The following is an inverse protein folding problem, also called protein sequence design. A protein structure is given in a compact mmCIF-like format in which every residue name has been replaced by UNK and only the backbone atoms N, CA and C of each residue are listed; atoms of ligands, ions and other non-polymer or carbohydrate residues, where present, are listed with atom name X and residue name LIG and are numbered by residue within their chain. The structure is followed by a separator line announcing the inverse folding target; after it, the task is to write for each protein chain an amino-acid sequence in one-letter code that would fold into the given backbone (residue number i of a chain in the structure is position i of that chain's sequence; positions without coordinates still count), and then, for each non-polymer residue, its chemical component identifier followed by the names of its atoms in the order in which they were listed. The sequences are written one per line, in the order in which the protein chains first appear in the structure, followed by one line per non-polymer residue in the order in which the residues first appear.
data_IF_046443718107
#
_entry.id   IF_046443718107
#
_cell.length_a   1.000
_cell.length_b   1.000
_cell.length_c   1.000
_cell.angle_alpha   90.00
_cell.angle_beta   90.00
_cell.angle_gamma   90.00
#
_symmetry.space_group_name_H-M   'P 1'
#
loop_
_entity.id
_entity.type
_entity.pdbx_description
1 polymer ?
#
# COMPACT_ATOMS: atom_id res chain seq x y z
N UNK A 1 17.67 -36.94 -7.54
CA UNK A 1 17.57 -35.62 -8.21
C UNK A 1 16.02 -35.33 -8.92
N UNK A 2 15.50 -36.20 -9.35
CA UNK A 2 14.09 -35.49 -9.17
C UNK A 2 13.13 -35.33 -8.30
N UNK A 3 13.35 -35.41 -7.30
CA UNK A 3 12.66 -34.63 -5.67
C UNK A 3 13.58 -33.45 -5.53
N UNK A 4 14.58 -33.59 -5.44
CA UNK A 4 15.16 -32.37 -5.17
C UNK A 4 15.10 -31.16 -6.40
N UNK A 5 14.51 -31.29 -7.86
CA UNK A 5 13.93 -30.50 -8.97
C UNK A 5 12.65 -30.35 -8.16
N UNK A 6 11.57 -31.08 -7.74
CA UNK A 6 10.70 -31.04 -7.50
C UNK A 6 10.41 -29.45 -6.47
N UNK A 7 11.50 -29.99 -5.45
CA UNK A 7 11.50 -29.15 -4.49
C UNK A 7 12.07 -27.78 -4.74
N UNK A 8 12.53 -27.37 -5.84
CA UNK A 8 13.02 -26.27 -6.62
C UNK A 8 12.04 -25.97 -6.94
N UNK A 9 11.08 -26.22 -7.46
CA UNK A 9 10.00 -25.88 -8.16
C UNK A 9 8.91 -25.62 -7.74
N UNK A 10 8.47 -25.56 -6.84
CA UNK A 10 7.92 -25.44 -5.22
C UNK A 10 8.42 -24.01 -4.76
N UNK A 11 9.87 -23.82 -3.98
CA UNK A 11 10.40 -22.80 -3.78
C UNK A 11 9.81 -21.96 -4.55
N UNK A 12 10.45 -22.09 -5.89
CA UNK A 12 10.10 -20.80 -7.09
C UNK A 12 8.84 -20.35 -7.68
N UNK A 13 8.30 -20.91 -7.22
CA UNK A 13 6.45 -20.87 -7.13
C UNK A 13 5.69 -20.38 -5.82
N UNK A 14 6.59 -20.19 -4.55
CA UNK A 14 6.16 -20.09 -3.40
C UNK A 14 6.64 -18.81 -3.62
N UNK A 15 8.32 -18.40 -4.20
CA UNK A 15 8.63 -17.13 -3.77
C UNK A 15 7.91 -15.83 -4.93
N UNK A 16 7.55 -16.39 -6.13
CA UNK A 16 6.58 -15.85 -6.72
C UNK A 16 5.54 -15.22 -6.55
N UNK A 17 4.78 -16.11 -5.19
CA UNK A 17 3.52 -15.46 -4.44
C UNK A 17 3.80 -14.35 -3.80
N UNK A 18 4.91 -14.10 -3.27
CA UNK A 18 5.24 -12.94 -2.69
C UNK A 18 4.70 -11.44 -3.09
N UNK A 19 3.14 -11.29 -3.05
CA UNK A 19 2.68 -10.24 -3.40
C UNK A 19 3.19 -8.97 -2.82
N UNK A 20 3.66 -8.43 -3.34
CA UNK A 20 4.51 -6.56 -3.00
C UNK A 20 3.08 -6.09 -1.89
N UNK A 21 3.45 -5.99 -0.99
CA UNK A 21 2.90 -5.32 0.43
C UNK A 21 3.13 -4.18 0.36
N UNK A 22 1.48 -3.71 -0.30
CA UNK A 22 0.90 -2.40 -0.66
C UNK A 22 1.51 -1.31 0.45
N UNK A 23 2.19 -0.25 -0.05
CA UNK A 23 2.78 0.25 0.92
C UNK A 23 2.13 0.82 1.96
N UNK A 24 3.05 0.76 3.28
CA UNK A 24 2.55 1.21 4.70
C UNK A 24 1.99 2.32 4.74
N UNK A 25 0.66 2.24 5.38
CA UNK A 25 0.28 3.82 5.62
C UNK A 25 0.70 4.71 6.59
N UNK A 26 1.91 5.29 6.31
CA UNK A 26 3.16 6.30 6.91
C UNK A 26 2.13 7.06 8.37
N UNK A 27 0.97 7.47 7.75
CA UNK A 27 0.44 8.34 8.40
C UNK A 27 -1.27 8.47 8.90
N UNK A 28 -1.56 8.35 9.94
CA UNK A 28 -3.00 8.47 10.61
C UNK A 28 -3.49 10.15 10.88
N UNK A 29 -4.04 10.83 9.94
CA UNK A 29 -4.14 12.09 10.21
C UNK A 29 -5.66 12.54 10.46
N UNK A 30 -6.12 12.77 12.04
CA UNK A 30 -7.37 12.59 12.02
C UNK A 30 -7.66 14.13 11.34
N UNK A 31 -9.03 13.84 10.08
CA UNK A 31 -9.25 15.18 9.25
C UNK A 31 -10.49 15.73 9.91
N UNK A 32 -11.43 15.32 11.04
CA UNK A 32 -12.25 15.84 11.54
C UNK A 32 -13.96 16.13 10.79
N UNK A 33 -14.29 17.17 10.30
CA UNK A 33 -14.94 18.03 9.17
C UNK A 33 -14.39 18.79 9.11
N UNK A 34 -12.83 18.89 8.61
CA UNK A 34 -12.17 20.00 7.93
C UNK A 34 -12.97 20.33 6.68
N UNK A 35 -12.87 20.87 5.95
CA UNK A 35 -13.63 21.87 4.78
C UNK A 35 -12.88 20.62 3.51
N UNK A 36 -13.34 20.52 2.20
CA UNK A 36 -12.64 19.59 1.24
C UNK A 36 -12.98 20.02 0.36
N UNK A 37 -12.63 19.78 -0.75
CA UNK A 37 -13.19 20.18 -2.32
C UNK A 37 -12.07 18.76 -2.70
N UNK A 38 -13.07 18.36 -4.26
CA UNK A 38 -12.50 17.08 -5.21
C UNK A 38 -13.54 15.89 -4.81
N UNK A 39 -12.99 14.79 -5.99
CA UNK A 39 -13.76 14.22 -5.71
C UNK A 39 -13.19 13.22 -5.12
N UNK A 40 -14.61 12.80 -4.34
CA UNK A 40 -14.13 12.05 -2.31
C UNK A 40 -13.02 10.34 -3.02
N UNK A 41 -13.30 10.11 -4.36
CA UNK A 41 -12.78 8.72 -4.53
C UNK A 41 -11.19 8.83 -5.43
N UNK A 42 -11.00 10.40 -5.19
CA UNK A 42 -9.62 10.77 -6.16
C UNK A 42 -8.43 9.41 -5.97
N UNK A 43 -7.31 9.15 -6.87
CA UNK A 43 -6.46 8.42 -6.75
C UNK A 43 -5.28 9.37 -6.11
N UNK A 44 -5.50 10.41 -5.01
CA UNK A 44 -4.37 11.33 -4.60
C UNK A 44 -5.18 12.20 -4.09
N UNK A 45 -5.06 12.60 -2.41
CA UNK A 45 -5.37 13.51 -1.43
C UNK A 45 -4.26 14.09 -1.23
N UNK A 46 -4.83 15.16 -1.54
CA UNK A 46 -3.42 16.49 -0.54
C UNK A 46 -3.89 17.19 0.68
N UNK A 47 -3.44 17.08 2.08
CA UNK A 47 -4.37 17.49 3.04
C UNK A 47 -2.92 18.43 3.33
N UNK A 48 -3.76 19.93 3.48
CA UNK A 48 -2.90 21.18 3.94
C UNK A 48 -3.34 21.77 5.29
N UNK A 49 -1.91 22.08 5.75
CA UNK A 49 -1.80 22.39 7.32
C UNK A 49 -1.52 24.03 7.23
N UNK A 50 -2.44 24.95 7.13
CA UNK A 50 -2.19 26.42 7.29
C UNK A 50 -2.69 27.12 8.71
N UNK A 51 -1.75 28.16 8.91
CA UNK A 51 -2.10 28.76 10.05
C UNK A 51 -2.28 30.45 9.63
N UNK A 52 -3.53 31.27 9.95
CA UNK A 52 -3.73 32.09 9.22
C UNK A 52 -3.00 33.77 10.17
N UNK A 53 -2.22 33.17 11.46
CA UNK A 53 -1.68 33.94 12.18
C UNK A 53 -0.35 34.36 11.06
#
# INVERSE_FOLDING_TARGET
MKIIKQLLFVLLGLSLLSSAFAAEKRYSLPLENSPYIGYENAPVTIVEFIDYQ
#
